data_IF_753790270518
#
_entry.id   IF_753790270518
#
_cell.length_a   1.000
_cell.length_b   1.000
_cell.length_c   1.000
_cell.angle_alpha   90.00
_cell.angle_beta   90.00
_cell.angle_gamma   90.00
#
_symmetry.space_group_name_H-M   'P 1'
#
loop_
_entity.id
_entity.type
_entity.pdbx_description
1 polymer ?
#
# COMPACT_ATOMS: atom_id res chain seq x y z
N UNK A 1 -2.46 20.20 9.38
CA UNK A 1 -2.09 18.93 8.10
C UNK A 1 -3.11 18.84 7.68
N UNK A 2 -2.34 19.18 6.04
CA UNK A 2 -3.28 19.61 4.77
C UNK A 2 -2.15 18.08 3.94
N UNK A 3 -3.00 16.89 4.16
CA UNK A 3 -2.71 15.69 3.26
C UNK A 3 -3.01 15.76 1.76
N UNK A 4 -2.52 15.27 1.30
CA UNK A 4 -3.01 15.01 -0.24
C UNK A 4 -3.06 13.45 -0.54
N UNK A 5 -3.69 13.15 -1.40
CA UNK A 5 -3.86 11.52 -1.77
C UNK A 5 -3.47 11.86 -3.43
N UNK A 6 -2.68 11.91 -3.96
CA UNK A 6 -2.49 11.79 -5.50
C UNK A 6 -1.79 10.39 -6.08
N UNK A 7 -2.32 10.33 -7.41
CA UNK A 7 -1.93 9.26 -8.23
C UNK A 7 -0.41 8.88 -8.73
N UNK A 8 0.37 8.31 -8.77
CA UNK A 8 1.97 8.32 -9.46
C UNK A 8 1.39 8.39 -10.89
N UNK A 9 0.56 7.91 -11.83
CA UNK A 9 0.21 7.58 -13.13
C UNK A 9 -0.16 9.40 -13.20
N UNK A 10 -0.22 10.31 -12.29
CA UNK A 10 -0.88 11.99 -12.45
C UNK A 10 0.16 12.85 -12.42
N UNK A 11 1.24 12.12 -12.45
CA UNK A 11 2.79 13.35 -11.75
C UNK A 11 3.96 12.55 -12.26
N UNK A 12 4.11 11.54 -13.17
CA UNK A 12 4.88 10.77 -14.42
C UNK A 12 6.44 10.84 -14.14
N UNK A 13 6.86 10.66 -12.85
CA UNK A 13 7.92 10.64 -12.42
C UNK A 13 9.67 9.30 -12.20
N UNK A 14 10.35 10.13 -12.78
CA UNK A 14 11.86 9.34 -13.11
C UNK A 14 12.53 9.86 -11.72
N UNK A 15 12.03 11.02 -11.49
CA UNK A 15 12.59 11.91 -9.76
C UNK A 15 12.34 11.39 -9.13
N UNK A 16 11.19 10.57 -8.45
CA UNK A 16 10.37 9.89 -6.95
C UNK A 16 11.18 9.01 -6.35
N UNK A 17 11.90 8.14 -7.36
CA UNK A 17 13.11 7.49 -6.80
C UNK A 17 13.63 7.24 -5.20
N UNK A 18 13.95 8.79 -5.05
CA UNK A 18 14.80 8.91 -4.07
C UNK A 18 13.51 8.89 -2.60
N UNK A 19 12.50 9.27 -3.06
CA UNK A 19 11.60 9.92 -2.02
C UNK A 19 11.04 8.44 -1.30
N UNK A 20 11.04 7.62 -2.17
CA UNK A 20 10.61 6.20 -1.47
C UNK A 20 11.53 4.97 -0.50
N UNK A 21 12.61 5.80 -0.74
CA UNK A 21 13.97 4.92 -0.08
C UNK A 21 13.20 4.52 1.12
N UNK A 22 12.75 5.32 2.44
CA UNK A 22 12.31 4.84 3.56
C UNK A 22 10.92 3.65 3.37
N UNK A 23 10.55 4.48 2.79
CA UNK A 23 9.15 2.70 2.44
C UNK A 23 9.42 1.32 2.09
N UNK A 24 10.54 1.64 0.81
CA UNK A 24 11.14 0.58 0.63
C UNK A 24 12.36 -0.40 1.32
N UNK A 25 12.92 0.53 2.24
CA UNK A 25 14.12 -0.13 3.22
C UNK A 25 12.98 -0.37 4.33
N UNK A 26 11.47 -0.03 4.76
CA UNK A 26 10.70 -0.99 6.03
C UNK A 26 10.14 -1.94 5.04
N UNK A 27 9.87 -2.24 3.88
CA UNK A 27 9.19 -3.41 2.98
C UNK A 27 9.94 -4.04 3.14
N UNK A 28 11.24 -4.27 2.70
CA UNK A 28 12.24 -5.22 2.65
C UNK A 28 12.48 -5.87 3.65
N UNK A 29 12.20 -5.35 4.63
CA UNK A 29 11.87 -6.21 6.20
C UNK A 29 10.47 -7.30 6.34
N UNK A 30 9.86 -6.74 5.25
CA UNK A 30 8.80 -7.76 5.66
C UNK A 30 8.66 -8.85 4.30
N UNK A 31 9.24 -8.27 3.32
CA UNK A 31 8.96 -9.00 2.00
C UNK A 31 10.22 -8.75 1.46
N UNK A 32 10.73 -9.89 1.14
CA UNK A 32 11.98 -10.36 0.24
C UNK A 32 12.20 -9.47 -0.95
N UNK A 33 13.04 -9.16 -1.54
CA UNK A 33 13.19 -8.49 -2.72
C UNK A 33 12.87 -7.52 -2.92
N UNK A 34 11.81 -6.80 -2.16
CA UNK A 34 10.77 -5.79 -2.70
C UNK A 34 11.29 -4.76 -3.20
N UNK A 35 12.32 -4.17 -2.83
CA UNK A 35 12.89 -3.34 -3.91
C UNK A 35 12.91 -3.64 -5.43
N UNK A 36 13.23 -4.93 -5.94
CA UNK A 36 13.81 -5.27 -6.92
C UNK A 36 12.02 -5.43 -7.59
N UNK A 37 11.28 -6.26 -6.37
CA UNK A 37 9.47 -5.82 -6.86
C UNK A 37 8.82 -4.48 -7.22
N UNK A 38 9.42 -3.49 -6.35
CA UNK A 38 8.84 -2.46 -6.57
C UNK A 38 8.89 -1.48 -7.60
N UNK A 39 10.37 -1.83 -7.76
CA UNK A 39 10.69 -1.55 -9.51
C UNK A 39 9.94 -2.22 -10.80
N UNK A 40 9.68 -3.56 -10.73
CA UNK A 40 8.72 -4.03 -11.37
C UNK A 40 7.40 -3.18 -11.25
N UNK A 41 6.87 -3.11 -10.50
CA UNK A 41 5.58 -2.36 -10.32
C UNK A 41 5.60 -0.83 -11.01
N UNK A 42 6.72 -0.07 -10.79
CA UNK A 42 7.15 1.37 -11.26
C UNK A 42 6.80 1.05 -12.97
N UNK A 43 7.35 0.47 -13.18
CA UNK A 43 7.17 0.45 -15.10
C UNK A 43 5.72 -0.52 -15.58
N UNK A 44 5.24 -1.44 -14.63
CA UNK A 44 3.52 -1.89 -14.54
C UNK A 44 2.57 -0.89 -14.73
N UNK A 45 2.95 -0.04 -13.82
CA UNK A 45 2.19 1.33 -13.20
C UNK A 45 2.36 1.95 -14.83
N UNK A 46 3.46 2.54 -14.97
CA UNK A 46 3.91 3.19 -16.67
C UNK A 46 3.20 2.86 -17.28
N UNK A 47 3.32 1.61 -17.68
CA UNK A 47 2.49 0.68 -19.07
C UNK A 47 1.23 0.26 -18.95
N UNK A 48 0.71 -0.06 -17.82
CA UNK A 48 -0.63 -0.87 -17.75
C UNK A 48 -1.66 0.46 -16.44
N UNK A 49 -1.95 1.48 -17.01
CA UNK A 49 -1.97 2.77 -16.05
C UNK A 49 -3.31 1.96 -15.21
N UNK A 50 -4.10 1.32 -16.09
CA UNK A 50 -5.79 0.81 -15.72
C UNK A 50 -5.61 -0.46 -15.02
N UNK A 51 -4.47 -0.87 -14.69
CA UNK A 51 -4.01 -2.66 -14.32
C UNK A 51 -3.37 -2.55 -13.14
N UNK A 52 -2.66 -1.25 -12.92
CA UNK A 52 -1.57 -1.04 -11.40
C UNK A 52 -1.95 0.08 -11.28
N UNK A 53 -1.95 0.62 -9.80
CA UNK A 53 -2.12 2.26 -9.49
C UNK A 53 -0.86 2.62 -8.71
N UNK A 54 -0.44 3.27 -8.12
CA UNK A 54 0.23 3.66 -6.72
C UNK A 54 -0.68 5.09 -6.85
N UNK A 55 -0.89 5.18 -5.00
CA UNK A 55 -1.37 6.13 -4.57
C UNK A 55 -0.62 6.71 -3.48
N UNK A 56 0.05 7.97 -3.59
CA UNK A 56 1.08 8.56 -2.56
C UNK A 56 0.17 9.53 -1.63
N UNK A 57 0.79 9.68 -0.59
CA UNK A 57 -0.14 10.72 0.76
C UNK A 57 1.15 11.82 0.85
N UNK A 58 1.15 12.79 0.26
CA UNK A 58 2.40 13.32 0.50
C UNK A 58 1.56 14.72 1.66
N UNK A 59 2.45 15.04 2.60
CA UNK A 59 1.69 16.43 3.58
C UNK A 59 2.78 17.97 2.91
N UNK A 60 1.70 18.97 2.75
CA UNK A 60 2.24 19.98 1.80
C UNK A 60 2.73 21.37 2.91
N UNK A 61 2.90 20.34 4.44
CA UNK A 61 2.89 21.62 5.61
C UNK A 61 4.13 22.48 5.53
N UNK A 62 5.24 21.60 4.39
CA UNK A 62 6.66 22.27 4.19
C UNK A 62 7.30 22.15 3.12
N UNK A 63 8.44 22.91 2.82
CA UNK A 63 9.01 23.35 1.61
C UNK A 63 9.26 21.71 0.62
N UNK A 64 9.22 20.91 1.40
CA UNK A 64 9.52 19.49 1.09
C UNK A 64 8.93 18.55 1.29
N UNK A 65 8.75 18.24 0.42
CA UNK A 65 7.70 17.01 0.21
C UNK A 65 7.87 15.97 0.93
N UNK A 66 7.59 15.56 1.72
CA UNK A 66 7.47 14.23 2.37
C UNK A 66 6.26 13.43 2.33
N UNK A 67 6.95 12.25 1.78
CA UNK A 67 5.84 10.91 1.82
C UNK A 67 5.23 10.26 3.03
N UNK A 68 4.02 10.64 3.10
CA UNK A 68 3.46 9.99 4.37
C UNK A 68 2.75 8.24 3.97
N UNK A 69 2.56 8.69 3.18
CA UNK A 69 2.13 6.88 2.90
C UNK A 69 2.17 6.44 1.34
N UNK A 70 1.94 4.99 1.01
CA UNK A 70 2.15 4.66 -0.13
C UNK A 70 0.81 3.28 -0.20
N UNK A 71 0.35 3.47 -1.19
CA UNK A 71 -0.44 2.09 -1.68
C UNK A 71 -0.52 2.00 -3.01
N UNK A 72 -0.69 0.68 -3.22
CA UNK A 72 0.01 -0.08 -4.69
C UNK A 72 -1.50 -0.76 -4.70
N UNK A 73 -1.77 -1.00 -5.39
CA UNK A 73 -3.11 -1.25 -6.02
C UNK A 73 -2.91 -2.62 -7.16
N UNK A 74 -3.89 -3.36 -7.51
CA UNK A 74 -3.79 -4.92 -8.85
C UNK A 74 -5.64 -4.54 -9.21
N UNK A 75 -5.83 -3.67 -10.35
CA UNK A 75 -6.87 -4.46 -10.66
C UNK A 75 -7.23 -4.94 -12.40
N UNK A 76 -7.19 -6.49 -12.03
CA UNK A 76 -7.20 -7.66 -13.21
C UNK A 76 -8.39 -8.02 -12.98
N UNK A 77 -9.02 -8.87 -13.90
CA UNK A 77 -10.67 -9.24 -13.97
C UNK A 77 -9.76 -10.49 -13.06
N UNK A 78 -9.22 -11.09 -12.62
CA UNK A 78 -8.70 -12.34 -11.38
C UNK A 78 -8.48 -11.57 -10.20
N UNK A 79 -8.19 -10.98 -10.17
CA UNK A 79 -7.51 -10.32 -8.88
C UNK A 79 -7.96 -8.66 -8.71
N UNK A 80 -8.77 -8.53 -7.67
CA UNK A 80 -8.83 -7.09 -7.32
C UNK A 80 -7.95 -6.92 -5.90
N UNK A 81 -6.92 -6.05 -5.68
CA UNK A 81 -5.83 -6.20 -4.22
C UNK A 81 -5.45 -5.27 -4.27
N UNK A 82 -5.17 -4.65 -2.70
CA UNK A 82 -4.21 -4.06 -1.92
C UNK A 82 -2.98 -4.44 -1.96
N UNK A 83 -1.98 -4.78 -2.74
CA UNK A 83 -0.78 -5.14 -2.46
C UNK A 83 -0.04 -4.67 -1.36
N UNK A 84 0.08 -3.47 -1.31
CA UNK A 84 0.69 -2.72 -0.16
C UNK A 84 -0.16 -1.51 0.09
N UNK A 85 0.15 -1.68 1.61
CA UNK A 85 -0.78 -0.12 2.34
C UNK A 85 0.28 0.43 3.44
N UNK A 86 1.33 1.31 3.12
CA UNK A 86 2.01 2.02 4.43
C UNK A 86 1.99 2.90 4.70
N UNK A 87 1.93 3.54 6.00
CA UNK A 87 1.96 5.13 6.62
C UNK A 87 2.58 5.11 7.48
N UNK A 88 3.87 6.28 7.15
CA UNK A 88 5.13 6.66 8.15
C UNK A 88 4.62 6.72 9.08
N UNK A 89 5.27 6.20 9.91
CA UNK A 89 4.77 6.15 11.90
C UNK A 89 4.65 7.46 12.41
N UNK A 90 5.19 8.20 12.12
CA UNK A 90 4.76 10.01 12.51
C UNK A 90 3.43 11.11 11.55
N UNK A 91 3.16 9.75 10.78
CA UNK A 91 1.36 10.16 10.25
C UNK A 91 0.21 8.95 10.05
N UNK A 92 0.51 7.92 11.10
CA UNK A 92 -0.16 7.51 11.69
C UNK A 92 -1.19 7.97 12.30
N UNK A 93 -2.32 7.02 12.80
CA UNK A 93 -3.51 7.85 13.50
C UNK A 93 -4.08 9.02 12.94
N UNK A 94 -3.54 9.62 11.61
CA UNK A 94 -4.44 10.78 11.20
C UNK A 94 -5.28 10.25 9.99
N UNK A 95 -6.04 9.55 10.40
CA UNK A 95 -7.13 8.81 9.62
C UNK A 95 -6.45 8.64 8.16
N UNK A 96 -5.12 8.69 7.20
CA UNK A 96 -4.76 8.39 6.48
C UNK A 96 -4.80 7.03 5.61
N UNK A 97 -4.71 6.28 6.60
CA UNK A 97 -5.19 4.70 5.80
C UNK A 97 -6.53 4.76 5.71
N UNK A 98 -7.37 5.28 6.34
CA UNK A 98 -8.65 5.28 5.76
C UNK A 98 -9.49 5.57 4.89
N UNK A 99 -8.63 6.84 4.73
CA UNK A 99 -8.64 7.50 3.24
C UNK A 99 -7.98 6.80 2.31
N UNK A 100 -6.87 6.13 2.65
CA UNK A 100 -6.17 5.68 0.87
C UNK A 100 -7.25 4.54 0.99
N UNK A 101 -8.23 3.72 1.59
CA UNK A 101 -8.97 2.01 1.77
C UNK A 101 -9.87 3.06 1.11
N UNK A 102 -10.76 4.01 1.40
CA UNK A 102 -11.90 4.24 0.65
C UNK A 102 -11.67 4.31 -0.69
N UNK A 103 -9.91 5.01 -1.19
CA UNK A 103 -9.53 5.20 -2.80
C UNK A 103 -9.58 4.22 -3.25
N UNK A 104 -9.38 3.00 -2.57
CA UNK A 104 -9.02 1.69 -3.03
C UNK A 104 -9.95 1.22 -3.58
N UNK A 105 -11.29 1.45 -2.75
CA UNK A 105 -12.41 0.88 -3.45
C UNK A 105 -13.27 1.59 -4.47
N UNK A 106 -12.81 2.86 -4.67
CA UNK A 106 -12.89 3.52 -5.80
C UNK A 106 -12.54 3.06 -7.05
N UNK A 107 -10.93 2.69 -7.08
CA UNK A 107 -10.14 2.07 -8.00
C UNK A 107 -10.15 1.22 -8.45
N UNK A 108 -10.79 -0.20 -7.58
CA UNK A 108 -11.13 -1.31 -7.62
C UNK A 108 -12.50 -1.55 -7.75
N UNK A 109 -13.13 -0.80 -7.78
CA UNK A 109 -14.92 -0.73 -7.78
C UNK A 109 -15.48 -2.50 -6.91
N UNK A 110 -14.83 -2.30 -5.62
CA UNK A 110 -14.97 -3.14 -4.93
C UNK A 110 -14.94 -3.15 -3.64
N UNK A 111 -15.63 -3.28 -2.55
CA UNK A 111 -15.39 -2.83 -0.95
C UNK A 111 -14.67 -3.70 -0.30
N UNK A 112 -14.90 -5.14 -1.27
CA UNK A 112 -14.26 -5.87 -0.39
C UNK A 112 -12.77 -6.22 -1.47
N UNK A 113 -11.48 -5.65 -1.82
CA UNK A 113 -10.50 -6.02 -2.20
C UNK A 113 -9.40 -6.98 -1.31
N UNK A 114 -9.52 -7.86 -1.87
CA UNK A 114 -8.07 -9.08 -1.57
C UNK A 114 -7.01 -8.37 -0.92
N UNK A 115 -6.51 -8.61 0.61
CA UNK A 115 -5.18 -7.96 0.83
C UNK A 115 -4.74 -9.03 2.38
N UNK A 116 -3.35 -8.92 2.04
CA UNK A 116 -2.23 -9.72 2.84
C UNK A 116 -1.32 -9.06 3.88
N UNK A 117 -1.54 -9.71 4.88
CA UNK A 117 -1.30 -8.60 6.34
C UNK A 117 -0.12 -9.70 6.68
N UNK A 118 1.31 -8.92 6.72
CA UNK A 118 2.27 -9.51 7.93
C UNK A 118 2.16 -9.73 9.16
N UNK A 119 2.03 -10.50 9.97
CA UNK A 119 2.23 -10.54 11.50
C UNK A 119 2.25 -9.26 12.51
N UNK A 120 4.11 -8.69 11.40
CA UNK A 120 4.00 -7.64 12.25
C UNK A 120 3.23 -6.06 12.32
N UNK A 121 2.41 -6.36 11.47
CA UNK A 121 1.96 -5.10 11.25
C UNK A 121 0.54 -5.67 11.48
N UNK A 122 -0.20 -6.63 11.98
CA UNK A 122 -1.44 -6.92 11.79
C UNK A 122 -2.09 -5.68 13.34
N UNK A 123 -1.44 -5.71 14.36
CA UNK A 123 -2.40 -5.11 15.04
C UNK A 123 -1.94 -3.82 14.58
N UNK A 124 -1.50 -3.09 13.10
CA UNK A 124 -1.61 -1.78 12.56
C UNK A 124 -2.70 -2.06 11.93
N UNK A 125 -3.10 -3.29 11.52
CA UNK A 125 -4.10 -2.93 10.57
C UNK A 125 -5.33 -3.38 11.42
N UNK A 126 -5.49 -3.97 11.98
CA UNK A 126 -7.07 -4.93 13.20
C UNK A 126 -7.42 -3.48 12.95
N UNK A 127 -7.32 -2.33 13.16
CA UNK A 127 -8.60 -1.00 13.14
C UNK A 127 -9.61 -0.94 11.70
N UNK A 128 -8.21 -1.18 10.84
CA UNK A 128 -8.91 -0.73 9.56
C UNK A 128 -9.83 -1.99 9.34
N UNK A 129 -9.27 -3.31 9.59
CA UNK A 129 -9.99 -4.64 8.75
C UNK A 129 -11.08 -4.44 9.48
N UNK A 130 -11.36 -4.37 10.71
CA UNK A 130 -12.56 -3.94 11.46
C UNK A 130 -13.52 -2.88 10.97
N UNK A 131 -12.95 -2.07 10.67
CA UNK A 131 -14.10 -0.61 10.28
C UNK A 131 -14.53 -1.19 9.13
N UNK A 132 -14.14 -1.72 7.54
CA UNK A 132 -14.34 -2.36 6.97
C UNK A 132 -14.94 -3.55 6.69
N UNK A 133 -15.42 -4.19 7.73
CA UNK A 133 -16.03 -5.45 7.73
C UNK A 133 -14.83 -6.42 6.92
N UNK A 134 -13.37 -6.51 6.86
CA UNK A 134 -12.50 -7.34 6.47
C UNK A 134 -12.65 -8.85 6.81
N UNK A 135 -12.39 -10.00 6.39
CA UNK A 135 -12.96 -11.30 6.65
C UNK A 135 -11.72 -12.02 6.57
N UNK A 136 -11.09 -12.35 7.52
CA UNK A 136 -9.96 -13.04 7.36
C UNK A 136 -10.31 -14.80 6.86
N UNK A 137 -9.66 -15.00 5.60
CA UNK A 137 -9.70 -16.06 4.65
C UNK A 137 -8.87 -17.59 5.32
N UNK A 138 -7.55 -16.90 5.58
CA UNK A 138 -6.55 -18.03 5.65
C UNK A 138 -5.44 -16.96 6.52
N UNK A 139 -4.32 -17.89 6.83
CA UNK A 139 -3.08 -17.37 8.04
C UNK A 139 -2.23 -18.80 7.41
N UNK A 140 -0.85 -18.15 6.87
CA UNK A 140 -0.32 -19.13 6.28
C UNK A 140 1.51 -18.90 6.87
N UNK A 141 2.00 -19.77 7.85
CA UNK A 141 2.90 -19.76 8.53
C UNK A 141 4.53 -19.83 7.13
N UNK A 142 5.45 -19.21 7.40
CA UNK A 142 6.39 -19.33 6.54
C UNK A 142 5.90 -19.08 5.23
N UNK A 143 5.01 -18.17 4.40
CA UNK A 143 4.62 -17.70 3.19
C UNK A 143 5.66 -16.83 2.44
N UNK A 144 6.36 -15.76 3.05
CA UNK A 144 7.22 -14.99 2.55
C UNK A 144 8.91 -15.00 3.46
N UNK A 145 8.48 -15.56 4.84
CA UNK A 145 9.61 -15.02 5.80
C UNK A 145 9.06 -16.21 6.56
N UNK A 146 10.39 -17.28 7.07
CA UNK A 146 10.84 -18.28 8.25
C UNK A 146 10.49 -17.64 9.47
N UNK A 147 9.33 -18.91 9.97
CA UNK A 147 9.03 -18.61 11.43
C UNK A 147 7.53 -16.89 11.43
N UNK A 148 7.22 -16.65 10.31
CA UNK A 148 6.15 -15.81 10.49
C UNK A 148 4.93 -15.93 9.71
N UNK A 149 3.60 -15.24 10.49
CA UNK A 149 2.37 -15.44 9.71
C UNK A 149 2.34 -14.53 8.87
N UNK A 150 1.78 -14.92 7.37
CA UNK A 150 0.83 -13.64 6.38
C UNK A 150 -0.78 -13.99 6.48
N UNK A 151 -1.27 -13.45 6.81
CA UNK A 151 -2.52 -13.06 7.42
C UNK A 151 -3.53 -12.65 6.16
N UNK A 152 -4.54 -13.00 5.54
CA UNK A 152 -4.95 -13.23 4.59
C UNK A 152 -6.78 -13.04 4.71
N UNK A 153 -6.95 -11.87 3.84
CA UNK A 153 -8.51 -11.47 3.92
C UNK A 153 -9.16 -10.69 2.79
N UNK A 154 -10.66 -11.48 2.32
CA UNK A 154 -11.77 -11.22 1.50
C UNK A 154 -11.55 -11.59 -0.14
#
# INVERSE_FOLDING_TARGET
MNFEIIKLSEIYPLELKNIFSNFIKEKELLYPNFKKWFNKILIENYNFPNKREIFICINKEKLLINICGVMILKKYKEEKKICTLYIERNFRNKKIGSQMIKKSFEYLGTNKPFVTIPEEEYLNFKPLLEKYNFIETKKIKNYYRKNKIEYFYN
#
